data_IF_874361344790
#
_entry.id   IF_874361344790
#
_cell.length_a   1.000
_cell.length_b   1.000
_cell.length_c   1.000
_cell.angle_alpha   90.00
_cell.angle_beta   90.00
_cell.angle_gamma   90.00
#
_symmetry.space_group_name_H-M   'P 1'
#
loop_
_entity.id
_entity.type
_entity.pdbx_description
1 polymer ?
#
# COMPACT_ATOMS: atom_id res chain seq x y z
N UNK A 1 0.10 -17.16 48.65
CA UNK A 1 -0.08 -17.49 47.23
C UNK A 1 -1.20 -16.81 46.74
N UNK A 2 -2.10 -16.61 47.25
CA UNK A 2 -3.62 -16.01 47.33
C UNK A 2 -3.78 -14.77 46.68
N UNK A 3 -3.39 -14.14 47.55
CA UNK A 3 -2.79 -12.36 46.89
C UNK A 3 -2.60 -12.18 45.90
N UNK A 4 -1.55 -12.46 45.69
CA UNK A 4 -0.74 -12.34 44.31
C UNK A 4 -2.06 -12.06 43.19
N UNK A 5 -2.71 -13.88 43.57
CA UNK A 5 -3.64 -14.00 42.49
C UNK A 5 -5.20 -13.28 42.46
N UNK A 6 -5.69 -12.93 43.42
CA UNK A 6 -6.78 -11.52 43.55
C UNK A 6 -6.01 -10.30 42.97
N UNK A 7 -4.85 -9.94 43.03
CA UNK A 7 -4.34 -8.48 42.39
C UNK A 7 -4.36 -8.90 40.72
N UNK A 8 -3.60 -9.85 40.31
CA UNK A 8 -3.79 -10.01 38.80
C UNK A 8 -5.46 -10.16 38.43
N UNK A 9 -5.97 -11.02 38.88
CA UNK A 9 -7.33 -10.40 38.54
C UNK A 9 -7.92 -9.79 38.71
N UNK A 10 -7.59 -8.35 39.65
CA UNK A 10 -7.92 -7.11 40.15
C UNK A 10 -7.27 -6.36 38.92
N UNK A 11 -6.14 -6.50 38.63
CA UNK A 11 -5.51 -6.02 37.29
C UNK A 11 -6.09 -6.14 35.83
N UNK A 12 -6.60 -7.94 35.55
CA UNK A 12 -7.16 -8.21 34.40
C UNK A 12 -8.28 -7.36 34.22
N UNK A 13 -9.68 -7.44 35.30
CA UNK A 13 -10.61 -6.59 35.44
C UNK A 13 -10.36 -4.71 34.93
N UNK A 14 -9.32 -4.42 35.79
CA UNK A 14 -9.04 -2.76 35.27
C UNK A 14 -8.50 -2.49 33.88
N UNK A 15 -7.51 -3.67 33.23
CA UNK A 15 -7.11 -3.22 32.43
C UNK A 15 -8.43 -3.46 31.34
N UNK A 16 -8.79 -4.76 31.41
CA UNK A 16 -10.63 -5.01 30.68
C UNK A 16 -11.21 -3.77 30.38
N UNK A 17 -11.38 -3.58 31.40
CA UNK A 17 -12.16 -1.81 31.75
C UNK A 17 -11.96 -0.99 30.70
N UNK A 18 -10.76 -0.66 31.00
CA UNK A 18 -10.03 0.58 30.57
C UNK A 18 -10.31 0.45 28.42
N UNK A 19 -9.72 -1.09 28.22
CA UNK A 19 -9.93 -1.02 26.51
C UNK A 19 -11.06 -0.76 26.13
N UNK A 20 -12.46 -1.48 26.83
CA UNK A 20 -13.54 -1.40 26.79
C UNK A 20 -13.88 0.15 26.26
N UNK A 21 -13.76 1.21 27.75
CA UNK A 21 -13.80 2.61 27.56
C UNK A 21 -13.44 3.31 26.53
N UNK A 22 -12.35 3.02 26.11
CA UNK A 22 -11.28 3.07 25.20
C UNK A 22 -12.12 3.06 23.82
N UNK A 23 -12.51 1.48 23.72
CA UNK A 23 -13.39 1.14 22.07
C UNK A 23 -14.41 1.94 22.37
N UNK A 24 -14.79 1.99 23.37
CA UNK A 24 -16.44 2.32 23.09
C UNK A 24 -16.44 3.72 22.43
N UNK A 25 -15.37 4.89 23.51
CA UNK A 25 -14.80 6.43 22.46
C UNK A 25 -14.71 6.19 21.03
N UNK A 26 -13.67 5.64 20.94
CA UNK A 26 -13.68 4.86 19.15
C UNK A 26 -14.59 5.02 18.67
N UNK A 27 -15.54 3.67 18.88
CA UNK A 27 -16.93 3.77 18.24
C UNK A 27 -17.75 4.77 18.12
N UNK A 28 -17.87 5.35 19.30
CA UNK A 28 -19.02 6.61 19.48
C UNK A 28 -18.43 7.58 18.64
N UNK A 29 -17.14 7.89 18.26
CA UNK A 29 -16.41 9.09 17.27
C UNK A 29 -16.76 7.90 15.86
N UNK A 30 -16.47 7.62 15.69
CA UNK A 30 -16.56 6.55 14.21
C UNK A 30 -18.49 6.90 14.15
N UNK A 31 -19.19 6.31 15.23
CA UNK A 31 -20.61 6.32 14.66
C UNK A 31 -21.00 7.93 14.07
N UNK A 32 -20.18 8.79 15.21
CA UNK A 32 -20.54 10.49 14.96
C UNK A 32 -20.69 11.16 13.28
N UNK A 33 -19.42 10.31 13.28
CA UNK A 33 -18.32 10.79 12.24
C UNK A 33 -19.30 10.28 10.68
N UNK A 34 -19.77 8.37 10.90
CA UNK A 34 -20.43 7.90 10.10
C UNK A 34 -21.76 9.08 9.62
N UNK A 35 -22.36 9.13 10.89
CA UNK A 35 -23.97 9.78 10.78
C UNK A 35 -23.80 11.47 9.74
N UNK A 36 -22.46 12.06 9.82
CA UNK A 36 -22.47 13.26 9.48
C UNK A 36 -21.85 13.26 7.77
N UNK A 37 -20.97 11.71 7.32
CA UNK A 37 -21.11 11.71 6.16
C UNK A 37 -22.34 11.33 5.32
N UNK A 38 -23.12 10.55 6.00
CA UNK A 38 -23.90 10.19 5.19
C UNK A 38 -24.98 11.68 5.04
N UNK A 39 -25.11 12.26 6.30
CA UNK A 39 -25.97 13.75 5.71
C UNK A 39 -25.47 14.44 4.72
N UNK A 40 -23.91 14.72 4.93
CA UNK A 40 -23.20 15.07 3.74
C UNK A 40 -23.60 14.78 2.60
N UNK A 41 -23.62 13.86 1.89
CA UNK A 41 -23.83 12.88 0.94
C UNK A 41 -25.14 13.33 0.65
N UNK A 42 -26.31 12.92 1.47
CA UNK A 42 -27.53 13.18 1.42
C UNK A 42 -27.60 14.64 1.09
N UNK A 43 -27.25 15.46 1.58
CA UNK A 43 -27.17 16.87 0.92
C UNK A 43 -27.07 17.39 -0.26
N UNK A 44 -25.59 17.08 -0.46
CA UNK A 44 -25.02 17.42 -1.81
C UNK A 44 -25.86 16.70 -2.92
N UNK A 45 -26.79 15.00 -2.44
CA UNK A 45 -26.97 14.84 -3.88
C UNK A 45 -28.78 15.45 -3.69
N UNK A 46 -29.36 16.33 -2.59
CA UNK A 46 -30.49 17.10 -2.93
C UNK A 46 -30.46 18.36 -3.24
N UNK A 47 -29.16 19.06 -3.09
CA UNK A 47 -28.73 20.44 -3.54
C UNK A 47 -28.87 20.13 -5.31
N UNK A 48 -27.72 18.76 -5.93
CA UNK A 48 -28.24 18.88 -7.34
C UNK A 48 -29.31 18.79 -7.48
N UNK A 49 -30.20 18.31 -7.21
CA UNK A 49 -31.35 17.74 -7.48
C UNK A 49 -32.24 18.86 -7.19
N UNK A 50 -32.37 19.57 -6.19
CA UNK A 50 -33.21 21.30 -6.51
C UNK A 50 -32.80 21.94 -7.18
N UNK A 51 -31.42 22.27 -8.19
CA UNK A 51 -30.77 23.00 -9.13
C UNK A 51 -31.23 22.50 -10.18
N UNK A 52 -31.19 20.87 -10.50
CA UNK A 52 -31.69 20.72 -11.55
C UNK A 52 -32.95 20.59 -11.66
N UNK A 53 -33.63 20.74 -11.22
CA UNK A 53 -35.38 20.86 -11.06
C UNK A 53 -35.89 22.32 -11.32
N UNK A 54 -34.60 23.12 -10.47
CA UNK A 54 -34.65 24.48 -10.98
C UNK A 54 -34.61 24.95 -12.47
N UNK A 55 -33.57 24.12 -13.04
CA UNK A 55 -33.12 24.68 -14.03
C UNK A 55 -34.06 24.36 -15.60
N UNK A 56 -34.82 23.08 -15.01
CA UNK A 56 -35.80 22.52 -16.00
C UNK A 56 -36.78 23.21 -15.83
N UNK A 57 -37.18 23.88 -14.58
CA UNK A 57 -38.74 24.65 -14.47
C UNK A 57 -38.29 25.74 -15.13
N UNK A 58 -37.38 26.58 -15.00
CA UNK A 58 -37.16 27.90 -15.79
C UNK A 58 -37.03 27.67 -17.47
N UNK A 59 -36.16 26.95 -18.06
CA UNK A 59 -36.61 26.50 -19.15
C UNK A 59 -38.03 26.02 -20.28
N UNK A 60 -38.74 25.53 -18.80
CA UNK A 60 -40.05 25.30 -19.41
C UNK A 60 -40.58 26.39 -19.33
N UNK A 61 -40.90 27.39 -18.34
CA UNK A 61 -40.97 28.73 -18.17
C UNK A 61 -40.92 29.10 -19.55
N UNK A 62 -39.94 29.30 -19.84
CA UNK A 62 -38.60 30.70 -21.37
C UNK A 62 -39.57 29.68 -22.57
N UNK A 63 -39.84 28.35 -22.61
CA UNK A 63 -40.49 28.16 -23.61
C UNK A 63 -41.94 28.62 -23.42
N UNK A 64 -42.92 28.36 -22.45
CA UNK A 64 -43.87 28.68 -22.42
C UNK A 64 -44.16 30.50 -23.12
N UNK A 65 -43.37 31.11 -21.87
CA UNK A 65 -42.90 32.49 -22.96
C UNK A 65 -42.84 32.97 -23.92
N UNK A 66 -42.03 32.03 -24.83
CA UNK A 66 -41.67 32.37 -26.33
C UNK A 66 -42.27 31.79 -26.93
N UNK A 67 -43.55 30.79 -26.65
CA UNK A 67 -44.70 30.10 -27.02
C UNK A 67 -45.38 31.03 -27.60
N UNK A 68 -45.87 32.01 -26.43
CA UNK A 68 -47.06 32.78 -26.52
C UNK A 68 -46.73 34.38 -27.72
N UNK A 69 -45.31 34.79 -27.45
CA UNK A 69 -44.23 35.37 -28.08
C UNK A 69 -44.93 35.47 -29.54
N UNK A 70 -44.13 34.21 -29.81
CA UNK A 70 -44.79 34.19 -31.16
C UNK A 70 -45.70 34.03 -31.44
N UNK A 71 -46.72 33.05 -30.37
CA UNK A 71 -48.35 33.28 -30.99
C UNK A 71 -49.11 34.46 -31.00
N UNK A 72 -48.33 35.71 -30.53
CA UNK A 72 -48.60 36.74 -30.44
C UNK A 72 -47.95 37.56 -31.62
N UNK A 73 -47.21 37.57 -32.26
CA UNK A 73 -46.95 37.44 -33.37
C UNK A 73 -47.06 36.82 -34.74
N UNK A 74 -48.20 36.29 -35.10
CA UNK A 74 -48.84 35.43 -35.93
C UNK A 74 -48.17 34.58 -36.52
N UNK A 75 -47.11 34.04 -35.98
CA UNK A 75 -46.54 32.62 -36.23
C UNK A 75 -47.20 31.43 -35.94
N UNK A 76 -47.43 30.73 -37.18
CA UNK A 76 -48.47 29.40 -37.34
C UNK A 76 -47.33 27.69 -37.19
N UNK A 77 -46.02 28.30 -36.32
CA UNK A 77 -45.39 27.15 -35.99
C UNK A 77 -44.76 27.73 -35.01
N UNK A 78 -45.44 28.60 -34.01
CA UNK A 78 -44.63 28.68 -32.51
C UNK A 78 -44.47 28.05 -31.85
N UNK A 79 -45.05 26.85 -31.98
CA UNK A 79 -45.17 25.84 -30.53
C UNK A 79 -43.93 25.03 -31.17
N UNK A 80 -43.26 24.86 -32.40
CA UNK A 80 -42.11 23.68 -33.00
C UNK A 80 -41.15 24.73 -32.87
N UNK A 81 -41.15 25.58 -32.97
CA UNK A 81 -39.52 27.03 -32.66
C UNK A 81 -39.25 26.98 -31.01
N UNK A 82 -40.29 27.27 -30.39
CA UNK A 82 -40.61 27.03 -29.24
C UNK A 82 -39.86 25.86 -27.99
N UNK A 83 -40.63 24.89 -29.13
CA UNK A 83 -40.16 23.27 -28.47
C UNK A 83 -38.71 22.93 -29.17
N UNK A 84 -38.57 23.28 -30.31
CA UNK A 84 -36.92 23.52 -30.69
C UNK A 84 -36.32 24.08 -30.19
N UNK A 85 -35.88 25.46 -29.08
CA UNK A 85 -35.59 26.22 -28.06
C UNK A 85 -35.55 25.71 -27.03
N UNK A 86 -36.09 24.99 -26.75
CA UNK A 86 -36.61 24.59 -25.19
C UNK A 86 -35.18 22.87 -25.30
N UNK A 87 -35.33 22.12 -26.18
CA UNK A 87 -34.71 21.13 -26.96
C UNK A 87 -33.02 21.67 -27.07
N UNK A 88 -32.53 22.30 -27.44
CA UNK A 88 -31.30 23.15 -27.73
C UNK A 88 -31.04 23.56 -26.24
N UNK A 89 -31.52 24.14 -25.12
CA UNK A 89 -31.81 24.90 -23.66
C UNK A 89 -31.17 23.40 -22.97
N UNK A 90 -31.97 22.40 -23.37
CA UNK A 90 -31.50 21.34 -22.42
C UNK A 90 -30.78 20.47 -22.53
N UNK A 91 -30.07 20.49 -23.89
CA UNK A 91 -28.89 19.75 -24.31
C UNK A 91 -27.73 20.69 -23.70
N UNK A 92 -27.46 22.03 -24.18
CA UNK A 92 -26.78 22.84 -23.60
C UNK A 92 -26.86 22.62 -21.99
N UNK A 93 -27.49 22.39 -20.86
CA UNK A 93 -27.44 22.00 -20.08
C UNK A 93 -26.72 20.83 -19.45
N UNK A 94 -27.11 19.97 -20.48
CA UNK A 94 -26.55 18.49 -19.91
C UNK A 94 -24.90 18.35 -20.38
N UNK A 95 -24.62 18.57 -21.72
CA UNK A 95 -23.20 19.14 -22.00
C UNK A 95 -22.44 19.91 -21.03
N UNK A 96 -22.94 21.08 -20.38
CA UNK A 96 -22.11 21.98 -19.20
C UNK A 96 -22.30 20.32 -17.95
N UNK A 97 -22.80 19.87 -17.40
CA UNK A 97 -23.21 18.82 -16.64
C UNK A 97 -22.03 18.12 -16.65
N UNK A 98 -22.28 17.59 -17.81
CA UNK A 98 -21.03 16.31 -18.16
C UNK A 98 -19.79 16.85 -18.13
N UNK A 99 -19.52 18.65 -18.68
CA UNK A 99 -18.06 18.55 -18.34
C UNK A 99 -17.54 19.31 -17.00
N UNK A 100 -18.84 19.51 -16.54
CA UNK A 100 -18.19 19.51 -14.60
C UNK A 100 -18.14 18.49 -14.35
N UNK A 101 -19.06 17.37 -14.64
CA UNK A 101 -18.56 15.96 -13.54
C UNK A 101 -17.22 15.81 -14.12
N UNK A 102 -16.46 16.07 -15.56
CA UNK A 102 -15.20 15.36 -16.27
C UNK A 102 -14.54 16.08 -15.04
N UNK A 103 -14.29 17.27 -14.75
CA UNK A 103 -13.81 18.28 -14.14
C UNK A 103 -13.60 17.98 -12.57
N UNK A 104 -14.61 17.96 -12.35
CA UNK A 104 -14.85 17.51 -10.78
C UNK A 104 -13.87 16.07 -10.45
N UNK A 105 -14.24 15.22 -11.39
CA UNK A 105 -13.71 13.83 -11.33
C UNK A 105 -12.04 13.97 -11.56
N UNK A 106 -11.74 14.66 -12.37
CA UNK A 106 -10.01 15.00 -12.74
C UNK A 106 -9.51 15.52 -11.13
N UNK A 107 -10.13 16.69 -10.73
CA UNK A 107 -10.05 17.42 -9.70
C UNK A 107 -9.06 16.19 -8.44
N UNK A 108 -10.52 15.19 -8.21
CA UNK A 108 -10.58 13.79 -7.14
C UNK A 108 -9.73 12.97 -7.57
N UNK A 109 -8.97 12.86 -8.83
CA UNK A 109 -7.72 12.29 -8.89
C UNK A 109 -6.67 12.90 -8.79
N UNK A 110 -6.47 13.85 -9.18
CA UNK A 110 -5.03 14.85 -8.39
C UNK A 110 -4.79 14.87 -7.58
N UNK A 111 -6.13 14.84 -6.31
CA UNK A 111 -5.96 15.16 -5.10
C UNK A 111 -5.75 13.42 -4.73
N UNK A 112 -6.52 12.45 -5.06
CA UNK A 112 -5.91 11.20 -4.70
C UNK A 112 -4.27 10.60 -5.08
N UNK A 113 -3.93 11.17 -6.19
CA UNK A 113 -2.54 10.99 -6.16
C UNK A 113 -1.91 12.17 -5.16
N UNK A 114 -1.95 12.97 -4.88
CA UNK A 114 -0.98 13.51 -4.25
C UNK A 114 -1.19 12.77 -2.71
N UNK A 115 -2.14 12.58 -2.28
CA UNK A 115 -2.45 11.68 -1.09
C UNK A 115 -1.92 10.41 -1.02
N UNK A 116 -0.94 9.40 -1.94
CA UNK A 116 -0.96 8.49 -2.61
C UNK A 116 0.60 8.59 -2.41
N UNK A 117 0.97 9.60 -3.03
CA UNK A 117 2.72 10.34 -3.24
C UNK A 117 3.19 9.99 -1.93
N UNK A 118 2.37 11.29 -1.07
CA UNK A 118 2.52 11.45 0.22
C UNK A 118 2.68 10.50 1.18
N UNK A 119 1.76 9.23 0.99
CA UNK A 119 1.81 8.03 1.67
C UNK A 119 3.16 7.53 1.26
N UNK A 120 3.43 7.26 0.07
CA UNK A 120 4.62 6.72 -0.13
C UNK A 120 5.83 7.19 0.02
N UNK A 121 6.01 8.58 -0.07
CA UNK A 121 6.70 8.76 0.79
C UNK A 121 7.05 9.06 1.94
N UNK A 122 6.29 9.08 2.84
CA UNK A 122 6.52 8.45 3.90
C UNK A 122 7.17 7.27 4.48
N UNK A 123 6.63 5.82 3.82
CA UNK A 123 7.22 4.86 3.86
C UNK A 123 8.50 4.18 3.03
N UNK A 124 9.06 5.71 2.34
CA UNK A 124 10.69 4.83 1.54
C UNK A 124 11.56 5.22 2.84
N UNK A 125 12.19 3.88 3.22
CA UNK A 125 13.17 4.27 3.65
C UNK A 125 14.55 5.07 3.43
N UNK A 126 14.27 6.26 4.55
CA UNK A 126 15.45 8.17 4.04
C UNK A 126 17.30 6.77 4.15
N UNK A 127 17.43 6.81 2.73
CA UNK A 127 19.00 6.75 2.38
C UNK A 127 19.69 7.79 3.24
N UNK A 128 20.93 7.93 4.13
CA UNK A 128 21.23 8.48 4.65
C UNK A 128 21.72 10.10 2.76
N UNK A 129 22.38 9.10 1.94
CA UNK A 129 23.00 9.49 0.54
C UNK A 129 21.94 10.60 0.45
N UNK A 130 20.56 9.86 0.39
CA UNK A 130 19.46 11.04 -0.39
C UNK A 130 19.16 12.17 0.46
N UNK A 131 19.43 11.72 1.92
CA UNK A 131 19.24 12.91 3.20
C UNK A 131 20.01 14.31 2.92
N UNK A 132 21.25 13.78 2.83
CA UNK A 132 22.24 14.70 2.53
C UNK A 132 22.39 15.28 1.06
N UNK A 133 22.19 14.86 0.34
CA UNK A 133 21.96 15.45 -0.98
C UNK A 133 20.78 16.51 -1.12
N UNK A 134 19.70 15.70 -0.50
CA UNK A 134 18.72 17.10 -0.38
C UNK A 134 19.03 18.37 0.44
N UNK A 135 20.25 18.20 1.80
CA UNK A 135 20.54 18.89 2.25
C UNK A 135 21.60 20.31 2.12
N UNK A 136 21.72 19.28 0.91
CA UNK A 136 23.63 20.29 0.07
C UNK A 136 23.59 20.53 -1.21
N UNK A 137 22.00 20.42 -1.73
CA UNK A 137 21.69 21.04 -2.99
C UNK A 137 21.76 22.85 -3.00
N UNK A 138 22.41 22.90 -2.37
CA UNK A 138 22.33 24.71 -1.86
C UNK A 138 24.08 24.59 -2.57
N UNK A 139 24.88 24.00 -2.18
CA UNK A 139 25.77 23.63 -2.50
C UNK A 139 26.25 23.96 -4.12
N UNK A 140 26.95 24.80 -5.34
CA UNK A 140 27.27 24.63 -6.32
C UNK A 140 28.20 23.05 -6.02
N UNK A 141 28.36 22.63 -7.73
CA UNK A 141 28.73 21.59 -7.92
C UNK A 141 30.27 21.67 -8.10
N UNK A 142 31.00 21.18 -6.82
CA UNK A 142 32.37 21.45 -7.10
C UNK A 142 33.24 21.43 -8.14
N UNK A 143 33.02 20.84 -9.31
CA UNK A 143 33.41 20.67 -10.40
C UNK A 143 33.29 21.68 -11.69
N UNK A 144 33.98 23.04 -11.53
CA UNK A 144 33.92 23.56 -12.83
C UNK A 144 34.60 25.32 -12.36
N UNK A 145 35.64 25.53 -13.21
CA UNK A 145 35.95 27.04 -12.34
C UNK A 145 35.16 27.96 -13.14
N UNK A 146 35.14 29.23 -12.73
CA UNK A 146 34.45 30.63 -12.84
C UNK A 146 34.94 31.48 -13.90
N UNK A 147 34.38 32.80 -14.21
CA UNK A 147 33.11 33.76 -13.92
C UNK A 147 32.50 34.04 -15.48
N UNK A 148 31.25 34.70 -14.35
CA UNK A 148 30.97 35.97 -14.45
C UNK A 148 29.12 36.17 -14.45
N UNK A 149 28.73 37.75 -13.99
CA UNK A 149 27.68 38.26 -13.27
C UNK A 149 26.67 38.64 -14.44
N UNK A 150 25.55 37.59 -14.49
CA UNK A 150 24.45 38.10 -14.77
C UNK A 150 23.27 37.37 -14.26
N UNK A 151 22.24 38.05 -13.69
CA UNK A 151 20.85 37.60 -14.11
C UNK A 151 19.79 36.52 -12.54
N UNK A 152 19.71 37.16 -11.92
CA UNK A 152 18.60 37.09 -10.95
C UNK A 152 17.89 36.21 -10.97
N UNK A 153 18.22 34.65 -10.00
CA UNK A 153 17.06 33.80 -9.30
C UNK A 153 17.45 34.22 -8.00
N UNK A 154 15.92 34.89 -7.41
CA UNK A 154 15.38 34.69 -6.43
C UNK A 154 15.28 33.33 -5.57
N UNK A 155 16.22 33.14 -4.90
CA UNK A 155 15.86 31.15 -4.12
C UNK A 155 14.17 30.97 -3.33
N UNK A 156 13.92 30.12 -4.48
CA UNK A 156 12.51 29.58 -5.02
C UNK A 156 12.23 28.52 -3.33
N UNK A 157 12.75 28.99 -2.27
CA UNK A 157 12.57 27.97 -1.54
C UNK A 157 11.79 27.98 -0.13
N UNK A 158 10.62 29.28 -0.47
CA UNK A 158 9.71 29.71 0.54
C UNK A 158 8.54 30.32 0.14
N UNK A 159 8.44 29.75 -1.07
CA UNK A 159 6.84 29.91 -1.65
C UNK A 159 5.64 29.12 -1.66
N UNK A 160 6.20 27.92 -1.03
CA UNK A 160 5.14 26.79 -0.85
C UNK A 160 4.67 26.71 0.94
N UNK A 161 4.83 27.43 1.52
CA UNK A 161 4.27 27.59 3.23
C UNK A 161 2.37 28.07 2.49
N UNK A 162 2.05 27.69 3.21
CA UNK A 162 0.56 27.87 3.10
C UNK A 162 0.63 28.60 4.36
N UNK A 163 0.55 30.24 4.43
CA UNK A 163 0.06 31.18 5.30
C UNK A 163 -1.65 30.57 6.15
N UNK A 164 -1.27 30.57 7.30
CA UNK A 164 -2.23 30.37 7.92
C UNK A 164 -3.38 31.59 7.68
N UNK A 165 -4.29 31.51 6.93
CA UNK A 165 -5.37 32.05 6.74
C UNK A 165 -6.59 31.01 7.10
N UNK A 166 -6.83 31.61 8.56
CA UNK A 166 -8.40 31.12 8.94
C UNK A 166 -9.12 31.11 8.43
N UNK A 167 -9.48 30.05 7.66
CA UNK A 167 -10.34 29.41 6.99
C UNK A 167 -10.80 28.10 7.59
N UNK A 168 -11.60 27.87 8.90
CA UNK A 168 -12.66 26.77 9.50
C UNK A 168 -13.67 26.36 8.17
N UNK A 169 -13.52 25.89 6.94
CA UNK A 169 -14.46 25.42 6.27
C UNK A 169 -13.98 23.96 5.58
N UNK A 170 -14.74 22.43 6.34
CA UNK A 170 -14.28 21.31 5.50
C UNK A 170 -13.28 20.78 5.19
N UNK A 171 -12.76 20.57 6.20
CA UNK A 171 -11.54 19.10 5.94
C UNK A 171 -12.08 18.14 6.76
N UNK A 172 -13.36 17.35 5.98
CA UNK A 172 -13.52 15.90 5.79
C UNK A 172 -14.14 15.12 4.66
N UNK A 173 -12.80 14.61 3.74
CA UNK A 173 -12.84 14.36 2.59
C UNK A 173 -14.29 13.21 2.05
N UNK A 174 -15.13 13.47 1.29
CA UNK A 174 -16.19 12.55 1.25
C UNK A 174 -15.26 11.32 1.17
N UNK A 175 -15.50 10.12 2.18
CA UNK A 175 -15.14 8.49 1.91
C UNK A 175 -15.91 8.47 0.42
N UNK A 176 -15.33 7.67 -0.23
CA UNK A 176 -15.61 6.93 -2.07
C UNK A 176 -16.70 6.19 -1.53
N UNK A 177 -17.86 6.29 -1.82
CA UNK A 177 -18.80 5.62 -2.38
C UNK A 177 -17.92 5.08 -3.77
N UNK A 178 -17.84 4.31 -3.99
CA UNK A 178 -16.92 3.08 -4.87
C UNK A 178 -18.34 2.70 -5.73
N UNK A 179 -18.51 3.32 -7.16
CA UNK A 179 -19.51 2.86 -7.88
C UNK A 179 -19.91 0.90 -7.35
N UNK A 180 -21.34 1.09 -6.80
CA UNK A 180 -21.40 -0.11 -6.96
C UNK A 180 -22.14 -1.08 -8.48
N UNK A 181 -20.73 -0.94 -9.48
CA UNK A 181 -21.16 -2.43 -9.76
C UNK A 181 -20.69 -2.95 -8.87
N UNK A 182 -21.80 -3.68 -7.92
CA UNK A 182 -21.45 -4.83 -6.76
C UNK A 182 -21.06 -6.02 -7.18
N UNK A 183 -19.41 -5.87 -8.18
CA UNK A 183 -18.95 -7.35 -8.63
C UNK A 183 -19.49 -8.49 -7.19
N UNK A 184 -20.43 -8.92 -7.99
CA UNK A 184 -21.22 -10.33 -7.36
C UNK A 184 -20.11 -11.05 -6.55
N UNK A 185 -19.61 -11.16 -5.50
CA UNK A 185 -18.41 -11.78 -4.67
C UNK A 185 -18.60 -12.65 -4.29
N UNK A 186 -20.12 -13.29 -4.05
CA UNK A 186 -20.93 -14.33 -3.31
C UNK A 186 -20.46 -15.92 -4.00
N UNK A 187 -19.77 -15.64 -4.87
CA UNK A 187 -19.33 -16.81 -5.29
C UNK A 187 -17.65 -17.22 -4.68
N UNK A 188 -16.95 -16.13 -4.45
CA UNK A 188 -15.76 -15.84 -4.21
C UNK A 188 -15.72 -16.51 -3.03
N UNK A 189 -16.12 -17.54 -2.67
CA UNK A 189 -15.93 -17.89 -1.01
C UNK A 189 -14.59 -18.98 -0.87
N UNK A 190 -14.19 -17.96 0.65
CA UNK A 190 -12.70 -18.94 1.41
C UNK A 190 -12.71 -20.10 1.04
N UNK A 191 -13.46 -21.03 1.65
CA UNK A 191 -14.00 -21.80 1.49
C UNK A 191 -13.43 -23.02 0.26
N UNK A 192 -13.87 -22.54 -1.47
CA UNK A 192 -13.79 -22.63 -2.47
C UNK A 192 -12.16 -22.79 -2.52
N UNK A 193 -11.41 -21.47 -2.42
CA UNK A 193 -10.30 -20.91 -2.39
C UNK A 193 -9.13 -22.61 -1.88
N UNK A 194 -9.34 -22.51 -0.25
CA UNK A 194 -8.97 -23.54 0.45
C UNK A 194 -8.95 -25.00 0.01
N UNK A 195 -10.12 -25.16 -0.31
CA UNK A 195 -10.46 -26.57 -0.84
C UNK A 195 -9.77 -26.96 -2.17
N UNK A 196 -9.42 -26.31 -3.00
CA UNK A 196 -8.62 -26.22 -4.38
C UNK A 196 -7.18 -25.93 -4.25
N UNK A 197 -6.36 -24.88 -3.50
CA UNK A 197 -5.60 -24.83 -3.40
C UNK A 197 -4.33 -24.82 -2.08
N UNK A 198 -5.32 -25.64 -0.73
CA UNK A 198 -4.36 -25.83 0.46
C UNK A 198 -3.72 -27.34 -0.11
N UNK A 199 -2.37 -27.58 0.61
CA UNK A 199 -1.75 -28.75 0.74
C UNK A 199 -2.21 -29.04 1.73
N UNK A 200 -1.78 -30.55 1.91
CA UNK A 200 -1.82 -31.60 3.24
C UNK A 200 -3.10 -31.73 4.06
N UNK A 201 -4.29 -31.78 3.21
CA UNK A 201 -5.25 -31.61 3.50
C UNK A 201 -5.94 -30.87 5.00
N UNK A 202 -5.24 -29.78 4.96
CA UNK A 202 -5.50 -29.02 6.22
C UNK A 202 -6.81 -28.33 5.97
N UNK A 203 -7.32 -27.75 6.90
CA UNK A 203 -8.93 -27.90 6.74
C UNK A 203 -9.03 -25.65 6.61
N UNK A 204 -9.67 -25.23 6.02
CA UNK A 204 -9.77 -23.66 6.20
C UNK A 204 -10.85 -23.34 7.54
N UNK A 205 -10.84 -23.86 8.33
CA UNK A 205 -11.06 -24.07 9.80
C UNK A 205 -10.05 -23.07 10.73
N UNK A 206 -10.12 -22.77 11.51
CA UNK A 206 -9.34 -22.74 12.65
C UNK A 206 -8.38 -23.63 13.20
N UNK A 207 -7.34 -23.84 13.42
CA UNK A 207 -6.52 -24.63 14.06
C UNK A 207 -5.57 -24.38 14.54
N UNK A 208 -5.15 -25.24 16.05
CA UNK A 208 -3.91 -24.47 16.94
C UNK A 208 -2.39 -25.36 16.40
N UNK A 209 -2.90 -26.03 15.91
CA UNK A 209 -1.42 -26.91 15.42
C UNK A 209 -0.26 -26.52 14.53
N UNK A 210 0.68 -26.80 14.53
CA UNK A 210 1.86 -26.23 13.55
C UNK A 210 1.80 -27.03 12.00
N UNK A 211 1.78 -25.97 11.46
CA UNK A 211 1.45 -26.82 10.04
C UNK A 211 2.92 -27.31 9.92
N UNK A 212 2.43 -28.40 9.42
CA UNK A 212 4.29 -29.44 8.47
C UNK A 212 4.36 -29.14 7.62
N UNK A 213 3.64 -28.51 6.74
CA UNK A 213 4.00 -27.59 5.15
C UNK A 213 2.95 -26.54 4.84
N UNK A 214 3.51 -25.54 4.45
CA UNK A 214 2.37 -24.34 4.41
C UNK A 214 1.31 -24.53 3.57
N UNK A 215 0.45 -23.81 3.92
CA UNK A 215 -0.79 -23.75 3.49
C UNK A 215 -0.99 -23.88 1.71
N UNK A 216 -0.36 -23.26 1.07
CA UNK A 216 -0.30 -23.09 -0.86
C UNK A 216 1.60 -23.57 -1.37
N UNK A 217 1.09 -24.22 -2.37
CA UNK A 217 2.65 -24.75 -3.04
C UNK A 217 3.50 -23.20 -3.18
N UNK A 218 4.72 -23.25 -1.93
CA UNK A 218 6.17 -22.76 -2.31
C UNK A 218 6.82 -22.84 -2.74
N UNK A 219 7.74 -22.05 -3.82
CA UNK A 219 9.00 -22.76 -4.94
C UNK A 219 9.86 -23.03 -3.93
N UNK A 220 10.67 -21.89 -3.57
CA UNK A 220 11.68 -22.35 -2.44
C UNK A 220 11.89 -22.73 -1.36
N UNK A 221 12.72 -23.61 -0.61
CA UNK A 221 12.50 -24.23 0.55
C UNK A 221 12.52 -23.15 1.53
N UNK A 222 13.18 -21.92 1.37
CA UNK A 222 13.67 -20.76 2.29
C UNK A 222 11.78 -20.05 2.36
N UNK A 223 10.92 -20.05 1.59
CA UNK A 223 9.98 -19.41 1.66
C UNK A 223 8.94 -20.67 2.31
N UNK A 224 9.03 -22.09 2.60
CA UNK A 224 8.21 -23.01 2.59
C UNK A 224 8.84 -22.62 4.26
N UNK A 225 10.04 -22.41 4.81
CA UNK A 225 10.00 -22.38 6.18
C UNK A 225 9.90 -21.03 6.82
N UNK A 226 9.62 -20.15 5.83
CA UNK A 226 9.51 -19.07 6.43
C UNK A 226 7.92 -18.97 6.67
N UNK A 227 7.02 -19.80 5.71
CA UNK A 227 5.46 -19.81 5.58
C UNK A 227 5.19 -20.84 7.32
N UNK A 228 6.08 -21.58 7.87
CA UNK A 228 6.19 -22.23 8.82
C UNK A 228 6.10 -21.47 10.00
N UNK A 229 7.11 -20.44 9.77
CA UNK A 229 7.82 -20.07 11.24
C UNK A 229 6.80 -18.66 11.43
N UNK A 230 6.14 -18.28 10.00
CA UNK A 230 4.74 -16.99 10.12
C UNK A 230 3.71 -17.87 10.99
N UNK A 231 3.53 -19.23 10.53
CA UNK A 231 2.36 -19.66 11.13
C UNK A 231 2.72 -20.12 13.35
N UNK A 232 3.33 -20.35 13.08
CA UNK A 232 3.98 -20.18 14.72
C UNK A 232 4.00 -19.07 15.31
N UNK A 233 4.25 -18.51 14.60
CA UNK A 233 4.26 -16.74 15.09
C UNK A 233 2.93 -16.26 15.05
N UNK A 234 2.06 -16.56 14.29
CA UNK A 234 0.51 -16.09 14.41
C UNK A 234 -0.03 -16.77 15.47
N UNK A 235 0.09 -18.08 15.47
CA UNK A 235 -0.17 -19.03 17.06
C UNK A 235 0.16 -18.17 18.42
N UNK A 236 1.69 -17.79 18.25
CA UNK A 236 1.80 -16.88 19.17
C UNK A 236 1.55 -15.84 19.38
N UNK A 237 1.08 -15.32 18.82
CA UNK A 237 0.69 -13.84 18.32
C UNK A 237 -0.76 -13.42 18.92
N UNK A 238 -1.87 -14.63 18.80
CA UNK A 238 -2.97 -14.83 19.03
C UNK A 238 -3.40 -15.56 20.37
N UNK A 239 -2.41 -15.85 21.00
CA UNK A 239 -2.21 -16.66 22.36
C UNK A 239 -2.85 -18.30 22.25
N UNK A 240 -2.82 -18.72 20.91
CA UNK A 240 -3.30 -20.26 20.05
C UNK A 240 -2.28 -21.05 20.90
N UNK A 241 -0.58 -20.58 20.88
CA UNK A 241 0.52 -21.72 21.24
C UNK A 241 1.28 -21.05 22.51
N UNK A 242 1.67 -21.49 23.09
CA UNK A 242 3.06 -20.98 24.04
C UNK A 242 4.19 -20.57 23.58
N UNK A 243 5.18 -19.50 24.57
CA UNK A 243 5.82 -19.18 24.04
C UNK A 243 7.07 -20.30 24.48
N UNK A 244 8.11 -20.04 23.92
CA UNK A 244 9.19 -21.06 23.87
C UNK A 244 9.93 -20.94 25.41
N UNK A 245 10.48 -22.33 26.13
CA UNK A 245 11.32 -22.02 27.52
C UNK A 245 12.28 -21.42 27.57
N UNK A 246 12.58 -20.42 28.49
CA UNK A 246 13.66 -19.76 28.23
C UNK A 246 14.85 -20.37 28.08
N UNK A 247 15.60 -20.56 26.90
CA UNK A 247 17.08 -20.88 26.70
C UNK A 247 17.97 -19.56 26.44
N UNK A 248 18.99 -19.36 27.08
CA UNK A 248 19.89 -17.89 27.44
C UNK A 248 19.92 -17.04 27.13
N UNK A 249 20.45 -15.87 27.77
CA UNK A 249 19.86 -14.15 27.75
C UNK A 249 20.78 -13.40 27.09
N UNK A 250 21.20 -14.03 25.55
CA UNK A 250 21.76 -13.18 25.00
C UNK A 250 21.02 -12.34 24.29
N UNK A 251 21.39 -10.89 24.73
CA UNK A 251 20.59 -9.32 24.15
C UNK A 251 21.24 -9.21 22.66
N UNK A 252 20.37 -9.72 21.76
CA UNK A 252 20.61 -9.37 20.49
C UNK A 252 19.55 -8.09 20.42
N UNK A 253 20.84 -7.11 20.32
CA UNK A 253 20.21 -5.70 20.00
C UNK A 253 19.79 -5.41 18.28
N UNK A 254 19.87 -6.53 17.76
CA UNK A 254 19.64 -6.12 15.88
C UNK A 254 17.88 -6.41 15.69
N UNK A 255 17.43 -5.40 14.88
CA UNK A 255 16.23 -5.14 14.36
C UNK A 255 15.73 -6.59 14.40
N UNK A 256 14.37 -7.03 14.25
CA UNK A 256 13.66 -8.17 13.67
C UNK A 256 13.65 -7.69 12.35
N UNK A 257 13.06 -6.51 11.54
CA UNK A 257 13.52 -5.94 10.39
C UNK A 257 14.41 -6.87 9.78
N UNK A 258 15.64 -5.85 10.25
CA UNK A 258 17.45 -6.44 10.17
C UNK A 258 17.49 -7.79 9.82
N UNK A 259 17.02 -8.61 10.75
CA UNK A 259 17.19 -10.53 10.61
C UNK A 259 16.57 -10.75 9.36
N UNK A 260 15.08 -10.29 9.07
CA UNK A 260 14.41 -10.95 8.35
C UNK A 260 14.53 -10.45 7.01
N UNK A 261 15.28 -8.80 6.64
CA UNK A 261 15.88 -8.34 5.52
C UNK A 261 17.37 -9.25 5.28
N UNK A 262 18.07 -9.93 6.00
CA UNK A 262 19.14 -10.39 6.29
C UNK A 262 18.99 -11.67 5.41
N UNK A 263 17.67 -12.19 6.00
CA UNK A 263 17.50 -13.68 5.60
C UNK A 263 16.73 -13.67 4.47
N UNK A 264 15.88 -12.51 3.91
CA UNK A 264 15.42 -12.33 2.03
C UNK A 264 16.26 -12.08 1.36
N UNK A 265 17.10 -11.27 1.30
CA UNK A 265 18.31 -10.96 1.12
C UNK A 265 18.59 -11.84 0.25
N UNK A 266 19.30 -12.57 0.87
CA UNK A 266 20.15 -14.04 0.61
C UNK A 266 19.05 -15.04 -0.06
N UNK A 267 18.28 -15.45 0.21
CA UNK A 267 16.54 -15.94 -0.32
C UNK A 267 16.60 -15.25 -1.81
N UNK A 268 16.15 -13.84 -2.06
CA UNK A 268 15.75 -13.27 -3.18
C UNK A 268 17.06 -13.10 -4.43
N UNK A 269 18.23 -12.69 -3.72
CA UNK A 269 19.55 -13.02 -4.92
C UNK A 269 19.40 -14.59 -5.56
N UNK A 270 19.14 -15.61 -5.18
CA UNK A 270 18.84 -16.86 -5.52
C UNK A 270 17.19 -17.00 -6.36
N UNK A 271 16.51 -16.41 -6.05
CA UNK A 271 15.07 -16.76 -6.56
C UNK A 271 15.61 -16.87 -8.46
N UNK A 272 14.52 -17.98 -9.04
CA UNK A 272 14.71 -18.21 -10.67
C UNK A 272 14.15 -16.51 -11.33
N UNK A 273 13.66 -15.84 -11.03
CA UNK A 273 13.31 -14.96 -11.01
C UNK A 273 14.13 -13.49 -11.42
N UNK A 274 15.00 -13.60 -9.80
CA UNK A 274 16.31 -12.91 -10.22
C UNK A 274 17.87 -13.44 -11.20
N UNK A 275 18.13 -14.08 -11.09
CA UNK A 275 18.59 -15.36 -12.45
C UNK A 275 18.22 -14.83 -13.09
N UNK A 276 17.22 -14.93 -13.79
CA UNK A 276 16.45 -15.05 -14.83
C UNK A 276 16.88 -13.73 -15.72
N UNK A 277 16.09 -12.65 -14.44
CA UNK A 277 16.47 -11.08 -14.70
C UNK A 277 17.95 -10.56 -15.10
N UNK A 278 18.75 -11.00 -14.31
CA UNK A 278 20.04 -11.08 -13.84
C UNK A 278 20.88 -11.05 -15.33
N UNK A 279 19.91 -12.73 -16.33
CA UNK A 279 20.79 -13.01 -17.34
C UNK A 279 20.04 -12.28 -18.67
N UNK A 280 18.55 -11.63 -18.85
CA UNK A 280 18.03 -10.80 -18.85
C UNK A 280 18.32 -9.46 -19.46
N UNK A 281 19.28 -8.83 -18.35
CA UNK A 281 19.33 -7.74 -18.49
C UNK A 281 20.98 -7.27 -18.78
N UNK A 282 21.62 -8.83 -19.02
CA UNK A 282 23.07 -8.48 -20.16
C UNK A 282 22.98 -8.73 -21.48
N UNK A 283 23.00 -6.97 -22.10
CA UNK A 283 23.04 -6.94 -23.42
C UNK A 283 24.37 -8.08 -24.26
N UNK A 284 23.96 -8.75 -24.72
CA UNK A 284 25.25 -9.83 -25.68
C UNK A 284 26.73 -8.70 -26.17
N UNK A 285 26.17 -7.71 -26.09
CA UNK A 285 27.62 -6.26 -26.72
C UNK A 285 28.60 -5.97 -25.41
N UNK A 286 28.25 -6.12 -24.31
CA UNK A 286 28.77 -5.86 -23.56
C UNK A 286 30.02 -6.89 -23.32
N UNK A 287 29.98 -8.24 -23.66
CA UNK A 287 31.11 -9.36 -23.82
C UNK A 287 32.52 -8.70 -24.18
N UNK A 288 32.24 -7.46 -25.26
CA UNK A 288 33.58 -7.45 -26.28
C UNK A 288 34.50 -6.49 -25.98
N UNK A 289 34.22 -5.59 -24.62
CA UNK A 289 34.75 -4.70 -24.18
C UNK A 289 35.64 -4.49 -22.53
N UNK A 290 35.27 -5.61 -22.24
CA UNK A 290 36.68 -6.28 -21.43
C UNK A 290 37.94 -6.83 -21.83
N UNK A 291 38.76 -6.30 -21.71
CA UNK A 291 40.91 -6.10 -21.94
C UNK A 291 40.77 -7.68 -22.00
N UNK A 292 41.29 -8.18 -22.68
CA UNK A 292 41.49 -10.00 -22.53
C UNK A 292 42.91 -10.03 -21.29
N UNK A 293 42.91 -9.89 -20.18
CA UNK A 293 43.83 -10.75 -19.41
C UNK A 293 44.92 -11.76 -19.87
N UNK A 294 45.75 -11.65 -20.25
CA UNK A 294 46.86 -12.59 -20.83
C UNK A 294 46.52 -14.07 -20.45
N UNK A 295 46.92 -14.81 -21.94
CA UNK A 295 46.87 -16.43 -22.03
C UNK A 295 47.65 -16.99 -20.87
N UNK A 296 48.37 -16.60 -20.43
CA UNK A 296 49.41 -16.96 -19.37
C UNK A 296 49.07 -17.33 -18.30
N UNK A 297 47.49 -16.83 -17.93
CA UNK A 297 47.33 -17.16 -16.77
C UNK A 297 46.41 -18.13 -16.78
N UNK A 298 45.91 -18.74 -18.18
CA UNK A 298 44.56 -19.73 -18.09
C UNK A 298 45.75 -21.21 -17.59
N UNK A 299 47.01 -21.31 -18.41
CA UNK A 299 47.16 -22.03 -18.14
C UNK A 299 47.80 -22.70 -17.33
N UNK A 300 48.32 -21.64 -15.78
CA UNK A 300 48.52 -22.45 -14.78
C UNK A 300 47.19 -22.62 -13.98
N UNK A 301 46.69 -22.31 -13.94
CA UNK A 301 45.14 -22.55 -13.48
C UNK A 301 44.90 -24.58 -13.93
N UNK A 302 45.23 -24.83 -14.98
CA UNK A 302 44.63 -26.25 -15.63
C UNK A 302 45.42 -27.29 -15.11
N UNK A 303 46.28 -27.07 -14.02
CA UNK A 303 47.27 -28.04 -13.28
C UNK A 303 46.36 -28.49 -12.07
N UNK A 304 45.78 -29.06 -12.29
CA UNK A 304 45.18 -29.97 -11.02
C UNK A 304 44.59 -29.43 -9.90
N UNK A 305 43.43 -29.17 -10.25
CA UNK A 305 42.14 -29.52 -9.25
C UNK A 305 40.90 -29.08 -10.38
N UNK A 306 40.95 -30.15 -11.07
CA UNK A 306 39.32 -30.69 -11.62
C UNK A 306 38.45 -31.46 -10.29
N UNK A 307 38.11 -30.41 -9.08
CA UNK A 307 37.31 -31.01 -8.19
C UNK A 307 35.86 -30.61 -8.31
N UNK A 308 34.85 -31.25 -8.85
CA UNK A 308 33.53 -31.02 -8.85
C UNK A 308 32.85 -29.21 -8.30
N UNK A 309 32.98 -28.70 -9.42
CA UNK A 309 32.43 -27.05 -9.21
C UNK A 309 30.80 -27.34 -8.79
N UNK A 310 30.15 -28.71 -9.38
CA UNK A 310 28.52 -28.69 -8.82
C UNK A 310 28.26 -29.02 -7.73
N UNK A 311 29.98 -29.95 -6.97
CA UNK A 311 29.67 -30.44 -5.69
C UNK A 311 30.12 -28.88 -4.45
N UNK A 312 30.52 -28.32 -5.09
CA UNK A 312 30.50 -26.54 -3.97
C UNK A 312 30.04 -25.96 -4.30
N UNK A 313 28.80 -26.31 -5.07
CA UNK A 313 27.91 -25.39 -5.38
C UNK A 313 26.60 -25.64 -5.13
N UNK A 314 26.67 -27.28 -4.68
CA UNK A 314 25.51 -27.75 -4.46
C UNK A 314 25.54 -27.77 -2.33
N UNK A 315 26.93 -27.84 -1.83
CA UNK A 315 27.99 -27.47 -0.53
C UNK A 315 27.16 -26.06 -0.49
N UNK A 316 27.26 -25.19 -1.00
CA UNK A 316 26.71 -23.91 -0.67
C UNK A 316 25.54 -24.05 -0.81
N UNK A 317 24.58 -24.85 -1.28
CA UNK A 317 23.17 -24.45 -1.32
C UNK A 317 23.07 -24.90 -0.21
N UNK A 318 23.28 -26.11 0.28
CA UNK A 318 22.84 -27.06 1.32
C UNK A 318 23.13 -26.32 2.74
N UNK A 319 24.62 -25.65 2.58
CA UNK A 319 25.02 -24.85 3.56
C UNK A 319 23.75 -23.60 4.04
N UNK A 320 23.69 -23.11 3.10
CA UNK A 320 22.93 -22.07 2.88
C UNK A 320 21.28 -21.95 3.22
N UNK A 321 20.94 -23.09 2.81
CA UNK A 321 19.56 -23.45 3.66
C UNK A 321 19.69 -24.16 5.13
N UNK A 322 20.40 -24.68 5.30
CA UNK A 322 20.83 -24.87 6.57
C UNK A 322 20.65 -23.44 7.52
N UNK A 323 21.55 -22.71 7.15
CA UNK A 323 21.78 -21.51 7.71
C UNK A 323 20.09 -21.01 7.71
N UNK A 324 19.72 -21.43 6.98
CA UNK A 324 18.13 -20.53 6.65
C UNK A 324 16.79 -20.93 8.03
N UNK A 325 16.98 -22.33 7.73
CA UNK A 325 16.62 -22.78 8.86
C UNK A 325 16.75 -22.93 10.02
N UNK A 326 18.12 -23.08 10.44
CA UNK A 326 18.53 -22.64 11.54
C UNK A 326 18.24 -20.69 12.04
N UNK A 327 17.99 -20.26 11.35
CA UNK A 327 17.86 -18.92 11.28
C UNK A 327 16.10 -18.32 12.31
N UNK A 328 15.23 -19.39 11.00
CA UNK A 328 13.80 -19.40 11.37
C UNK A 328 13.53 -20.49 12.79
N UNK A 329 14.76 -21.28 12.87
CA UNK A 329 14.45 -22.01 14.71
C UNK A 329 15.15 -21.59 15.40
N UNK A 330 15.64 -20.33 15.40
CA UNK A 330 16.86 -19.64 16.61
C UNK A 330 15.43 -18.76 17.08
N UNK A 331 14.61 -18.06 16.08
CA UNK A 331 13.86 -16.97 16.50
C UNK A 331 12.59 -17.89 16.83
N UNK A 332 12.36 -19.26 16.83
CA UNK A 332 10.94 -19.59 17.28
C UNK A 332 11.81 -20.17 18.42
N UNK A 333 12.79 -20.67 18.80
CA UNK A 333 13.23 -21.21 19.91
C UNK A 333 14.11 -20.62 21.15
N UNK A 334 14.72 -19.50 20.71
CA UNK A 334 15.79 -18.80 21.47
C UNK A 334 15.01 -18.59 22.21
N UNK A 335 14.29 -17.57 22.76
CA UNK A 335 13.56 -17.02 23.39
C UNK A 335 12.27 -16.59 23.54
N UNK A 336 11.38 -16.03 24.15
CA UNK A 336 10.15 -15.16 24.51
C UNK A 336 10.63 -14.19 22.87
N UNK A 337 9.24 -14.02 22.72
CA UNK A 337 9.36 -12.92 21.75
C UNK A 337 8.22 -11.97 22.27
N UNK A 338 7.97 -10.41 22.37
CA UNK A 338 7.29 -9.56 22.81
C UNK A 338 6.32 -9.54 21.43
N UNK A 339 5.18 -9.07 21.64
CA UNK A 339 3.97 -8.78 20.55
C UNK A 339 4.55 -7.97 19.07
N UNK A 340 4.77 -6.64 19.21
CA UNK A 340 6.06 -6.17 18.48
C UNK A 340 7.08 -7.07 17.56
N UNK A 341 7.94 -7.92 18.13
CA UNK A 341 8.50 -8.43 17.79
C UNK A 341 7.78 -9.39 16.79
N UNK A 342 7.25 -9.93 17.11
CA UNK A 342 5.85 -10.70 16.24
C UNK A 342 5.41 -10.32 15.12
N UNK A 343 4.69 -8.79 15.38
CA UNK A 343 4.03 -8.06 14.15
C UNK A 343 5.40 -7.59 13.48
N UNK A 344 6.52 -7.58 13.57
CA UNK A 344 7.60 -6.90 12.95
C UNK A 344 8.18 -8.19 11.85
N UNK A 345 7.93 -9.49 12.56
CA UNK A 345 7.77 -10.94 11.95
C UNK A 345 6.96 -11.18 11.19
N UNK A 346 5.82 -10.71 10.87
CA UNK A 346 4.83 -11.06 10.01
C UNK A 346 4.60 -10.06 9.59
#
# INVERSE_FOLDING_TARGET
LHLRGHIVRLQARIRGYLVRREYGHKMWAVIKIQSHVRRMIAMKRYQKLKLEYRRHHEALRMRRMEEEELKHQGNKRAREIAEQHYRDRLNEIERKDMEQEMEDRRRVEVKKNIINDAARKADEPVDDSKLVEAMFDFLPDSSSEAPTPHGGRETSVFNDLPVNQDNHEDIIGPIHTISEDEEDLSEFKFQKFAATYFQGNITHYYSRKPLKHPLLPLHTQGDQLAAQALWITILRFTGDLPEPRYHTMDRDNTSVMSKVTATLGRNFIRSKEFQEAQMMGLDPEAFMKQKPRSIRHKLVSLTLKRKNKLGEDVRRRLQDEEYTADSYQSWLESRPTSNLEKLHFI
#
